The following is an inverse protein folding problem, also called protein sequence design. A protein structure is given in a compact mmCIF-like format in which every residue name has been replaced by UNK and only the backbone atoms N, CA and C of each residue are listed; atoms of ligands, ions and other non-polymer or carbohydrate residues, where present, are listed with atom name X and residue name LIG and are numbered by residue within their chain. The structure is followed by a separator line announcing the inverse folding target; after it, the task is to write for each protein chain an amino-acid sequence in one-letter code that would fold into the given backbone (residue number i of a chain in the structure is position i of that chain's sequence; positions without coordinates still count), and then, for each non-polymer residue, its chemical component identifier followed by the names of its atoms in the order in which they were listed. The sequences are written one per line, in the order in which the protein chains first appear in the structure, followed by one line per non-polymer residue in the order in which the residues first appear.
data_IF_756506501860
#
_entry.id   IF_756506501860
#
_cell.length_a   1.000
_cell.length_b   1.000
_cell.length_c   1.000
_cell.angle_alpha   90.00
_cell.angle_beta   90.00
_cell.angle_gamma   90.00
#
_symmetry.space_group_name_H-M   'P 1'
#
loop_
_entity.id
_entity.type
_entity.pdbx_description
1 polymer ?
#
# COMPACT_ATOMS: atom_id res chain seq x y z
N UNK A 1 -27.16 5.37 0.69
CA UNK A 1 -26.43 4.05 0.81
C UNK A 1 -25.12 4.56 0.85
N UNK A 2 -24.19 4.36 1.84
CA UNK A 2 -23.41 4.16 1.83
C UNK A 2 -22.13 3.83 0.93
N UNK A 3 -21.29 3.99 0.18
CA UNK A 3 -20.52 3.64 -0.43
C UNK A 3 -19.27 3.51 0.15
N UNK A 4 -17.95 2.37 0.07
CA UNK A 4 -16.76 2.36 0.94
C UNK A 4 -15.91 2.96 -0.67
N UNK A 5 -15.39 3.65 -0.71
CA UNK A 5 -14.33 3.95 -1.15
C UNK A 5 -13.03 4.12 -0.53
N UNK A 6 -11.85 3.19 -0.84
CA UNK A 6 -10.63 3.14 -0.14
C UNK A 6 -9.74 4.29 -0.67
N UNK A 7 -8.94 4.99 0.06
CA UNK A 7 -8.08 6.00 -0.14
C UNK A 7 -6.79 5.84 -0.46
N UNK A 8 -6.54 4.87 -1.70
CA UNK A 8 -5.44 4.43 -1.67
C UNK A 8 -4.07 5.01 -2.08
N UNK A 9 -4.72 7.06 -2.78
CA UNK A 9 -3.56 7.53 -3.02
C UNK A 9 -3.13 8.47 -1.04
N UNK A 10 -3.72 8.42 -0.58
CA UNK A 10 -3.51 8.98 0.75
C UNK A 10 -2.60 7.22 1.04
N UNK A 11 -2.94 6.28 1.40
CA UNK A 11 -2.14 5.02 1.66
C UNK A 11 -0.75 5.37 0.97
N UNK A 12 -0.79 5.03 -0.25
CA UNK A 12 0.52 5.56 -0.78
C UNK A 12 1.09 6.34 0.00
N UNK A 13 0.73 7.61 -0.25
CA UNK A 13 1.63 8.68 0.38
C UNK A 13 2.23 8.75 1.78
N UNK A 14 1.24 7.85 2.48
CA UNK A 14 1.73 7.27 3.91
C UNK A 14 3.28 6.45 3.66
N UNK A 15 2.78 5.49 2.85
CA UNK A 15 4.18 4.13 2.68
C UNK A 15 5.13 5.01 2.01
N UNK A 16 4.56 5.90 0.73
CA UNK A 16 6.31 6.67 0.61
C UNK A 16 6.53 7.90 1.02
N UNK A 17 6.25 8.66 1.17
CA UNK A 17 6.71 10.42 2.48
C UNK A 17 6.16 10.05 3.94
N UNK A 18 5.63 9.00 4.53
CA UNK A 18 5.81 9.46 5.82
C UNK A 18 6.23 8.42 6.40
N UNK A 19 6.28 7.03 6.18
CA UNK A 19 6.96 5.95 6.39
C UNK A 19 8.25 5.84 5.78
N UNK A 20 8.42 6.23 4.67
CA UNK A 20 9.20 5.93 3.96
C UNK A 20 9.62 3.94 3.70
N UNK A 21 8.64 3.78 3.75
CA UNK A 21 8.40 2.37 3.66
C UNK A 21 9.96 1.39 3.00
N UNK A 22 9.47 2.28 1.76
CA UNK A 22 10.45 1.46 0.74
C UNK A 22 11.70 1.29 1.29
N UNK A 23 12.54 2.46 2.18
CA UNK A 23 13.92 2.47 2.93
C UNK A 23 13.68 1.18 4.18
N UNK A 24 13.09 1.33 4.57
CA UNK A 24 12.76 0.16 5.89
C UNK A 24 12.26 -0.69 5.03
N UNK A 25 11.63 -1.44 4.69
CA UNK A 25 11.96 -2.62 3.70
C UNK A 25 12.97 -3.56 3.48
N UNK A 26 14.03 -2.37 2.69
CA UNK A 26 15.31 -3.02 1.85
C UNK A 26 16.27 -3.64 3.62
N UNK A 27 15.88 -2.73 4.76
CA UNK A 27 16.79 -3.10 6.04
C UNK A 27 16.46 -4.37 6.70
N UNK A 28 15.30 -5.20 6.07
CA UNK A 28 14.91 -6.61 6.51
C UNK A 28 14.77 -7.40 5.20
N UNK A 29 15.84 -8.52 5.55
CA UNK A 29 15.55 -9.48 5.05
C UNK A 29 14.38 -10.15 4.74
N UNK A 30 13.43 -9.88 5.90
CA UNK A 30 11.85 -10.58 5.63
C UNK A 30 11.08 -10.07 4.56
N UNK A 31 11.51 -8.83 3.79
CA UNK A 31 10.73 -7.59 3.28
C UNK A 31 11.62 -8.06 1.67
N UNK A 32 12.57 -8.60 1.47
CA UNK A 32 13.47 -8.81 -0.14
C UNK A 32 12.85 -8.49 -1.31
N UNK A 33 11.30 -9.03 -1.09
CA UNK A 33 10.54 -9.72 -2.16
C UNK A 33 8.99 -8.25 -2.08
N UNK A 34 9.59 -7.48 -1.44
CA UNK A 34 8.58 -6.18 -1.04
C UNK A 34 8.84 -4.96 -1.82
N UNK A 35 8.40 -4.85 -2.70
CA UNK A 35 8.46 -3.32 -3.05
C UNK A 35 7.32 -2.64 -3.43
N UNK A 36 7.55 -0.99 -3.48
CA UNK A 36 6.21 -0.01 -3.21
C UNK A 36 5.14 -0.30 -4.58
N UNK A 37 5.73 -0.80 -5.63
CA UNK A 37 4.85 -1.14 -6.54
C UNK A 37 4.10 -2.19 -6.21
N UNK A 38 4.59 -3.18 -5.55
CA UNK A 38 3.86 -4.21 -5.10
C UNK A 38 2.71 -4.20 -4.08
N UNK A 39 3.63 -2.90 -3.22
CA UNK A 39 2.30 -2.88 -1.95
C UNK A 39 0.86 -2.21 -2.78
N UNK A 40 1.51 -0.99 -3.53
CA UNK A 40 0.04 -0.45 -4.04
C UNK A 40 -0.78 -1.58 -5.00
N UNK A 41 -0.23 -2.04 -5.72
CA UNK A 41 -1.02 -3.05 -6.24
C UNK A 41 -1.88 -3.90 -5.70
N UNK A 42 -1.16 -4.69 -4.22
CA UNK A 42 -2.11 -5.31 -3.39
C UNK A 42 -3.18 -4.39 -2.84
N UNK A 43 -2.68 -3.22 -2.30
CA UNK A 43 -3.86 -1.94 -1.88
C UNK A 43 -4.82 -2.03 -2.70
N UNK A 44 -4.32 -2.02 -4.46
CA UNK A 44 -5.43 -1.57 -5.31
C UNK A 44 -6.58 -2.77 -5.36
N UNK A 45 -5.85 -3.80 -5.40
CA UNK A 45 -7.10 -5.23 -5.03
C UNK A 45 -7.65 -5.14 -3.91
N UNK A 46 -7.26 -5.06 -2.79
CA UNK A 46 -7.85 -5.23 -1.56
C UNK A 46 -9.25 -3.94 -1.67
N UNK A 47 -8.94 -2.43 -1.98
CA UNK A 47 -9.80 -1.35 -2.47
C UNK A 47 -10.85 -2.23 -3.25
N UNK A 48 -10.70 -2.92 -4.40
CA UNK A 48 -11.62 -3.25 -5.27
C UNK A 48 -12.74 -4.51 -4.29
N UNK A 49 -11.50 -5.26 -3.38
CA UNK A 49 -12.50 -6.47 -2.70
C UNK A 49 -13.69 -5.48 -1.67
N UNK A 50 -12.76 -4.29 -0.97
CA UNK A 50 -13.95 -3.86 -0.18
C UNK A 50 -15.05 -2.69 -0.93
N UNK A 51 -14.87 -2.63 -2.05
CA UNK A 51 -15.88 -1.54 -2.77
C UNK A 51 -17.14 -3.00 -3.15
N UNK A 52 -17.04 -3.88 -2.93
CA UNK A 52 -18.49 -4.32 -3.41
C UNK A 52 -19.74 -4.68 -2.62
#
# INVERSE_FOLDING_TARGET
MWSYQAPLRDMQFVLEHWLQAPEAWRRSPVFEALDLPLAVQVLKEAGRFSSG
#
